data_IF_390285650304
#
_entry.id   IF_390285650304
#
_cell.length_a   1.000
_cell.length_b   1.000
_cell.length_c   1.000
_cell.angle_alpha   90.00
_cell.angle_beta   90.00
_cell.angle_gamma   90.00
#
_symmetry.space_group_name_H-M   'P 1'
#
loop_
_entity.id
_entity.type
_entity.pdbx_description
1 polymer ?
#
# COMPACT_ATOMS: atom_id res chain seq x y z
N UNK A 1 16.37 9.33 -0.36
CA UNK A 1 15.75 8.93 -0.79
C UNK A 1 14.75 8.52 -0.99
N UNK A 2 14.22 7.99 -2.14
CA UNK A 2 12.43 8.32 -2.63
C UNK A 2 12.14 7.05 -2.98
N UNK A 3 11.50 6.25 -1.80
CA UNK A 3 10.57 5.37 -1.47
C UNK A 3 9.49 5.56 -2.57
N UNK A 4 9.36 5.25 -3.55
CA UNK A 4 8.53 5.01 -4.61
C UNK A 4 7.90 3.76 -5.24
N UNK A 5 6.53 3.47 -5.19
CA UNK A 5 6.08 2.18 -5.36
C UNK A 5 5.41 2.39 -6.77
N UNK A 6 5.02 1.84 -8.22
CA UNK A 6 4.43 1.94 -9.05
C UNK A 6 2.76 1.48 -8.60
N UNK A 7 1.82 1.98 -9.31
CA UNK A 7 0.34 1.80 -9.06
C UNK A 7 -0.36 1.48 -10.60
N UNK A 8 -1.38 0.49 -10.64
CA UNK A 8 -2.73 1.31 -11.57
C UNK A 8 -2.96 2.43 -11.51
N UNK A 9 -3.71 3.17 -12.14
CA UNK A 9 -3.97 4.25 -12.30
C UNK A 9 -5.21 4.56 -11.44
N UNK A 10 -6.24 3.58 -10.94
CA UNK A 10 -7.00 2.76 -10.24
C UNK A 10 -6.57 3.24 -8.50
N UNK A 11 -5.72 2.33 -8.57
CA UNK A 11 -4.91 2.40 -7.33
C UNK A 11 -4.24 3.61 -6.84
N UNK A 12 -3.11 4.28 -7.61
CA UNK A 12 -2.94 5.75 -8.27
C UNK A 12 -3.78 6.69 -7.02
N UNK A 13 -4.96 6.30 -7.65
CA UNK A 13 -5.97 7.56 -7.63
C UNK A 13 -6.24 7.18 -5.95
N UNK A 14 -6.94 5.91 -5.54
CA UNK A 14 -7.36 5.69 -4.56
C UNK A 14 -6.42 5.99 -3.24
N UNK A 15 -5.27 5.63 -3.05
CA UNK A 15 -3.97 6.09 -2.50
C UNK A 15 -3.90 7.63 -2.51
N UNK A 16 -3.68 7.88 -3.22
CA UNK A 16 -3.87 9.71 -3.24
C UNK A 16 -4.84 10.62 -2.64
N UNK A 17 -6.09 10.11 -3.08
CA UNK A 17 -7.32 10.72 -2.73
C UNK A 17 -7.45 10.02 -1.61
N UNK A 18 -7.39 9.71 -0.46
CA UNK A 18 -7.76 8.31 0.81
C UNK A 18 -6.01 8.36 1.88
N UNK A 19 -6.58 8.25 2.94
CA UNK A 19 -5.69 8.13 4.21
C UNK A 19 -5.44 6.60 4.20
N UNK A 20 -4.81 6.08 3.22
CA UNK A 20 -3.99 5.12 3.22
C UNK A 20 -2.38 5.08 3.15
N UNK A 21 -2.00 4.73 4.18
CA UNK A 21 -0.24 4.38 4.21
C UNK A 21 0.33 4.06 3.55
N UNK A 22 1.57 3.41 2.94
CA UNK A 22 2.00 2.97 1.82
C UNK A 22 4.12 3.22 2.79
N UNK A 23 4.02 2.12 2.90
CA UNK A 23 5.51 1.55 3.57
C UNK A 23 5.91 1.29 2.78
N UNK A 24 7.73 1.02 2.77
CA UNK A 24 8.53 -0.03 1.80
C UNK A 24 8.66 -0.53 3.01
N UNK A 25 8.94 -2.03 3.27
CA UNK A 25 9.20 -2.84 4.02
C UNK A 25 10.87 -2.69 3.72
N UNK A 26 11.43 -2.68 4.81
CA UNK A 26 13.22 -2.54 4.81
C UNK A 26 13.55 -3.94 4.68
N UNK A 27 13.25 -5.00 5.29
CA UNK A 27 13.67 -6.40 5.09
C UNK A 27 13.61 -7.19 3.78
N UNK A 28 11.95 -7.00 3.39
CA UNK A 28 11.78 -7.48 1.71
C UNK A 28 11.96 -6.43 0.61
N UNK A 29 11.76 -5.10 1.00
CA UNK A 29 11.38 -4.17 0.18
C UNK A 29 10.21 -4.03 -0.67
N UNK A 30 9.57 -4.91 -0.12
CA UNK A 30 8.26 -4.53 -0.72
C UNK A 30 7.02 -3.86 -0.12
N UNK A 31 6.03 -3.12 -1.14
CA UNK A 31 5.33 -2.06 -0.52
C UNK A 31 4.14 -2.92 0.59
N UNK A 32 3.99 -2.37 1.95
CA UNK A 32 2.95 -2.74 2.68
C UNK A 32 1.93 -1.27 2.54
N UNK A 33 0.69 -1.83 2.75
CA UNK A 33 -0.42 -1.00 2.72
C UNK A 33 -1.44 -0.59 3.30
N UNK A 34 -1.21 0.23 4.35
CA UNK A 34 -1.67 0.36 4.97
C UNK A 34 -3.37 1.21 5.07
N UNK A 35 -4.31 0.35 5.83
CA UNK A 35 -6.21 0.67 5.37
C UNK A 35 -6.00 2.31 6.50
N UNK A 36 -6.77 3.02 6.08
CA UNK A 36 -7.78 3.94 7.14
C UNK A 36 -8.34 3.42 8.19
N UNK A 37 -8.37 3.95 9.35
CA UNK A 37 -9.03 3.29 10.58
C UNK A 37 -10.72 3.16 10.08
N UNK A 38 -11.50 4.05 9.39
CA UNK A 38 -12.56 3.41 9.26
C UNK A 38 -13.08 2.27 8.30
N UNK A 39 -12.13 2.07 7.23
CA UNK A 39 -11.70 0.87 6.76
C UNK A 39 -11.52 -0.63 7.46
N UNK A 40 -10.04 -0.44 8.35
CA UNK A 40 -10.05 -1.40 9.18
C UNK A 40 -9.51 -0.58 10.86
N UNK A 41 -9.97 -0.68 11.38
CA UNK A 41 -9.87 0.02 12.76
C UNK A 41 -8.43 -0.54 13.68
N UNK A 42 -7.91 -1.70 12.96
CA UNK A 42 -6.68 -2.31 13.75
C UNK A 42 -5.71 -2.03 12.47
N UNK A 43 -5.84 -1.35 11.99
CA UNK A 43 -4.78 -0.14 10.53
C UNK A 43 -4.08 -1.85 9.94
N UNK A 44 -4.05 -2.74 10.13
CA UNK A 44 -3.25 -3.71 9.94
C UNK A 44 -2.82 -3.75 7.88
N UNK A 45 -1.35 -3.66 8.18
CA UNK A 45 -0.50 -3.26 6.77
C UNK A 45 -0.83 -4.78 6.14
N UNK A 46 -1.50 -4.24 4.76
CA UNK A 46 -1.57 -5.12 3.91
C UNK A 46 -1.41 -5.41 3.10
N UNK A 47 -0.51 -6.29 2.09
CA UNK A 47 0.13 -7.08 0.74
C UNK A 47 -1.02 -7.00 -0.11
N UNK A 48 -0.62 -6.36 -0.90
CA UNK A 48 -1.18 -6.61 -2.43
C UNK A 48 -0.66 -7.89 -3.19
N UNK A 49 -1.66 -8.88 -2.98
CA UNK A 49 -1.49 -10.58 -2.83
C UNK A 49 -2.23 -10.71 -4.50
N UNK A 50 -3.02 -10.04 -4.94
CA UNK A 50 -3.59 -10.02 -6.62
C UNK A 50 -2.76 -9.74 -7.76
N UNK A 51 -1.18 -9.23 -7.03
CA UNK A 51 -0.05 -8.65 -8.43
C UNK A 51 1.15 -9.34 -8.04
N UNK A 52 0.66 -10.51 -7.17
CA UNK A 52 1.99 -11.71 -6.94
C UNK A 52 2.04 -12.38 -8.60
N UNK A 53 2.78 -11.85 -9.50
CA UNK A 53 3.37 -12.78 -10.64
C UNK A 53 4.09 -13.74 -10.13
N UNK A 54 3.59 -14.63 -10.26
CA UNK A 54 4.81 -15.97 -10.18
C UNK A 54 5.59 -15.88 -11.19
#
# INVERSE_FOLDING_TARGET
>A
MVNAVLLCGHHHRLIHHSDWQVTINPTDGHPDFTPPTHIDPEQKPQRNRYHRRE
#
